data_IF_203776899095
#
_entry.id   IF_203776899095
#
_cell.length_a   1.000
_cell.length_b   1.000
_cell.length_c   1.000
_cell.angle_alpha   90.00
_cell.angle_beta   90.00
_cell.angle_gamma   90.00
#
_symmetry.space_group_name_H-M   'P 1'
#
loop_
_entity.id
_entity.type
_entity.pdbx_description
1 polymer ?
#
# COMPACT_ATOMS: atom_id res chain seq x y z
N UNK A 1 24.77 4.62 -7.79
CA UNK A 1 22.93 4.15 -8.89
C UNK A 1 23.09 2.87 -8.04
N UNK A 2 21.93 2.86 -7.13
CA UNK A 2 21.65 2.04 -6.13
C UNK A 2 20.32 1.40 -7.27
N UNK A 3 21.00 -0.01 -7.59
CA UNK A 3 20.40 -1.01 -8.49
C UNK A 3 18.91 -1.40 -8.63
N UNK A 4 18.08 -0.99 -9.64
CA UNK A 4 16.79 -1.48 -9.59
C UNK A 4 16.48 -2.89 -9.86
N UNK A 5 16.98 -3.50 -9.04
CA UNK A 5 16.98 -4.86 -8.91
C UNK A 5 15.43 -5.16 -8.06
N UNK A 6 15.12 -4.16 -7.87
CA UNK A 6 13.99 -4.42 -6.46
C UNK A 6 12.72 -3.64 -6.89
N UNK A 7 12.39 -2.83 -8.16
CA UNK A 7 11.45 -2.03 -8.46
C UNK A 7 11.05 -2.98 -9.71
N UNK A 8 10.45 -4.17 -9.58
CA UNK A 8 9.47 -4.68 -10.38
C UNK A 8 8.08 -4.71 -9.95
N UNK A 9 7.01 -4.63 -10.98
CA UNK A 9 5.69 -5.01 -10.93
C UNK A 9 4.88 -4.81 -9.92
N UNK A 10 5.06 -6.58 -9.52
CA UNK A 10 4.92 -7.12 -8.65
C UNK A 10 5.67 -6.54 -6.80
N UNK A 11 6.66 -6.46 -7.23
CA UNK A 11 6.59 -5.63 -5.50
C UNK A 11 5.91 -4.21 -5.30
N UNK A 12 5.72 -3.82 -6.53
CA UNK A 12 4.92 -2.33 -6.76
C UNK A 12 3.41 -2.86 -6.27
N UNK A 13 3.19 -3.63 -6.13
CA UNK A 13 1.69 -4.54 -5.96
C UNK A 13 1.71 -4.62 -4.69
N UNK A 14 2.73 -5.60 -3.75
CA UNK A 14 2.74 -5.99 -2.49
C UNK A 14 3.21 -4.74 -1.85
N UNK A 15 3.37 -3.80 -2.31
CA UNK A 15 4.10 -2.69 -1.73
C UNK A 15 2.75 -1.40 -1.42
N UNK A 16 1.95 -1.97 -2.65
CA UNK A 16 0.49 -1.14 -2.50
C UNK A 16 -0.62 -2.01 -1.24
N UNK A 17 -0.68 -3.17 -1.54
CA UNK A 17 -1.47 -3.96 -0.40
C UNK A 17 -0.79 -3.46 0.54
N UNK A 18 0.30 -3.17 1.05
CA UNK A 18 1.22 -3.29 2.72
C UNK A 18 0.41 -1.78 2.81
N UNK A 19 0.72 -0.76 2.04
CA UNK A 19 1.06 0.75 2.14
C UNK A 19 -0.88 1.02 2.77
N UNK A 20 -1.62 0.14 1.93
CA UNK A 20 -3.37 0.23 2.15
C UNK A 20 -3.62 -0.38 3.81
N UNK A 21 -2.99 -1.49 3.78
CA UNK A 21 -3.11 -2.08 5.27
C UNK A 21 -1.94 -0.78 6.42
N UNK A 22 -1.43 -0.38 6.18
CA UNK A 22 -0.74 0.42 7.41
C UNK A 22 -1.39 1.41 7.57
N UNK A 23 -2.16 1.89 6.56
CA UNK A 23 -3.27 3.02 6.90
C UNK A 23 -4.50 2.64 7.44
N UNK A 24 -5.05 1.64 7.04
CA UNK A 24 -6.40 1.01 7.87
C UNK A 24 -6.02 0.51 9.54
N UNK A 25 -4.51 -0.01 9.87
CA UNK A 25 -4.01 -0.25 11.08
C UNK A 25 -4.21 1.24 11.70
N UNK A 26 -3.73 2.14 11.16
CA UNK A 26 -3.24 4.10 11.48
C UNK A 26 -4.86 4.33 12.31
N UNK A 27 -5.61 3.75 10.79
CA UNK A 27 -7.07 4.52 10.95
C UNK A 27 -7.91 3.52 12.57
N UNK A 28 -7.47 2.55 12.25
CA UNK A 28 -7.79 1.77 13.92
C UNK A 28 -7.11 2.09 14.89
N UNK A 29 -6.31 2.25 14.80
CA UNK A 29 -5.48 2.77 16.22
C UNK A 29 -6.23 4.28 16.40
N UNK A 30 -6.16 5.24 15.27
CA UNK A 30 -6.67 6.11 15.83
C UNK A 30 -8.60 6.61 16.62
N UNK A 31 -8.99 5.44 15.66
CA UNK A 31 -10.26 4.74 16.33
C UNK A 31 -10.53 4.45 18.13
N UNK A 32 -9.28 3.54 18.13
CA UNK A 32 -9.40 2.88 19.38
C UNK A 32 -8.70 3.77 20.60
N UNK A 33 -7.55 3.88 20.03
CA UNK A 33 -6.71 4.77 21.04
C UNK A 33 -6.49 6.41 21.03
N UNK A 34 -7.35 7.10 20.08
CA UNK A 34 -7.03 8.61 19.75
C UNK A 34 -6.15 9.26 18.95
N UNK A 35 -4.91 8.25 18.64
CA UNK A 35 -3.37 8.82 17.98
C UNK A 35 -3.11 7.36 17.59
N UNK A 36 -2.28 7.88 16.73
CA UNK A 36 -1.50 6.80 15.38
C UNK A 36 0.02 7.31 15.50
N UNK A 37 1.17 6.08 15.90
CA UNK A 37 2.60 6.69 15.81
C UNK A 37 2.71 6.30 13.76
N UNK A 38 1.88 5.89 13.08
CA UNK A 38 1.96 5.31 11.92
C UNK A 38 1.71 6.72 10.74
N UNK A 39 3.04 7.21 10.24
CA UNK A 39 2.78 8.71 9.64
C UNK A 39 3.02 8.08 8.18
N UNK A 40 2.61 8.60 7.14
CA UNK A 40 2.96 8.93 5.94
C UNK A 40 4.34 8.50 5.78
N UNK A 41 5.03 9.46 6.74
CA UNK A 41 6.51 8.95 6.19
C UNK A 41 6.93 7.88 6.87
N UNK A 42 6.51 7.14 8.02
CA UNK A 42 7.18 5.96 8.48
C UNK A 42 6.48 5.15 7.63
N UNK A 43 5.42 4.98 6.53
CA UNK A 43 5.06 4.13 5.78
C UNK A 43 6.19 4.02 4.62
N UNK A 44 6.63 5.14 3.84
CA UNK A 44 7.66 5.73 3.22
C UNK A 44 8.90 4.87 2.96
N UNK A 45 9.01 4.93 4.68
CA UNK A 45 10.61 4.58 5.45
C UNK A 45 10.68 2.88 5.00
N UNK A 46 9.61 2.63 5.87
CA UNK A 46 9.18 0.66 5.46
C UNK A 46 8.90 0.04 4.28
N UNK A 47 8.69 0.70 3.44
CA UNK A 47 7.96 0.23 1.86
C UNK A 47 9.95 0.56 1.29
N UNK A 48 10.43 1.65 1.55
CA UNK A 48 11.55 1.95 0.62
C UNK A 48 11.26 2.83 -0.45
N UNK A 49 9.95 3.40 -0.36
CA UNK A 49 8.87 4.34 -1.31
C UNK A 49 9.17 5.66 -0.78
N UNK A 50 9.35 6.43 -2.07
CA UNK A 50 9.12 8.11 -1.94
C UNK A 50 7.71 8.24 -0.62
N UNK A 51 7.70 9.34 -0.24
CA UNK A 51 6.63 9.99 0.48
C UNK A 51 5.48 10.35 -0.56
N UNK A 52 5.72 10.88 -1.45
CA UNK A 52 4.84 11.21 -2.73
C UNK A 52 3.87 9.82 -3.48
N UNK A 53 4.99 8.41 -3.25
CA UNK A 53 4.54 7.49 -4.29
C UNK A 53 3.32 7.16 -2.95
N UNK A 54 3.65 7.41 -1.63
CA UNK A 54 2.56 6.67 -0.85
C UNK A 54 1.19 7.60 -0.93
N UNK A 55 1.52 8.56 -0.70
CA UNK A 55 0.56 9.92 -1.07
C UNK A 55 -0.68 9.49 -2.22
N UNK A 56 -0.13 9.01 -3.11
CA UNK A 56 -0.56 8.58 -4.35
C UNK A 56 -1.80 7.33 -4.58
N UNK A 57 -0.55 6.42 -3.60
CA UNK A 57 -1.41 4.84 -3.10
C UNK A 57 -2.42 4.84 -1.97
N UNK A 58 -1.72 5.44 -0.67
CA UNK A 58 -2.48 5.59 -0.07
C UNK A 58 -4.20 5.32 -0.04
N UNK A 59 -4.84 6.46 -0.92
CA UNK A 59 -6.38 6.58 -0.71
C UNK A 59 -6.79 5.50 -1.63
N UNK A 60 -6.11 4.67 -2.21
CA UNK A 60 -6.73 3.45 -3.16
C UNK A 60 -7.28 2.20 -2.14
N UNK A 61 -8.37 1.89 -2.60
CA UNK A 61 -8.80 0.47 -1.91
C UNK A 61 -7.86 -0.77 -2.43
N UNK A 62 -8.42 -1.91 -1.92
CA UNK A 62 -7.40 -3.19 -2.12
C UNK A 62 -7.75 -3.41 -3.44
N UNK A 63 -8.86 -3.48 -4.32
CA UNK A 63 -9.57 -4.10 -4.99
C UNK A 63 -9.11 -3.25 -6.37
N UNK A 64 -8.93 -1.77 -6.33
CA UNK A 64 -8.23 -0.92 -7.40
C UNK A 64 -6.67 -1.59 -7.64
N UNK A 65 -6.38 -1.42 -6.45
CA UNK A 65 -4.70 -2.34 -6.79
C UNK A 65 -4.89 -3.64 -7.60
N UNK A 66 -6.13 -4.40 -7.21
CA UNK A 66 -5.77 -5.93 -7.88
C UNK A 66 -6.52 -5.07 -9.48
N UNK A 67 -7.25 -4.15 -9.73
CA UNK A 67 -7.65 -4.15 -11.04
C UNK A 67 -6.52 -3.41 -12.02
N UNK A 68 -5.04 -2.79 -12.01
CA UNK A 68 -4.30 -2.53 -12.07
C UNK A 68 -3.76 -3.48 -12.54
N UNK A 69 -3.41 -5.00 -11.94
CA UNK A 69 -2.97 -6.38 -12.26
C UNK A 69 -3.98 -6.72 -13.13
N UNK A 70 -4.09 -6.12 -14.55
CA UNK A 70 -5.30 -7.11 -15.49
C UNK A 70 -5.48 -8.37 -15.66
N UNK A 71 -5.66 -9.16 -14.60
CA UNK A 71 -6.79 -10.23 -15.21
C UNK A 71 -7.69 -10.53 -13.70
N UNK A 72 -9.31 -11.06 -14.31
CA UNK A 72 -10.03 -10.54 -13.31
C UNK A 72 -9.88 -11.37 -12.42
N UNK A 73 -10.89 -10.72 -10.95
CA UNK A 73 -11.81 -10.77 -10.26
C UNK A 73 -11.46 -12.57 -9.83
N UNK A 74 -10.89 -13.64 -9.05
CA UNK A 74 -11.49 -14.74 -8.94
C UNK A 74 -12.63 -15.14 -8.44
N UNK A 75 -13.51 -14.09 -8.27
CA UNK A 75 -14.90 -14.75 -8.17
C UNK A 75 -16.20 -14.59 -8.93
N UNK A 76 -15.51 -15.37 -10.05
CA UNK A 76 -16.60 -15.68 -11.09
C UNK A 76 -16.40 -17.37 -11.47
N UNK A 77 -15.81 -17.68 -10.55
CA UNK A 77 -15.97 -19.67 -10.69
C UNK A 77 -16.92 -19.71 -9.73
N UNK A 78 -18.22 -19.79 -9.47
CA UNK A 78 -19.04 -20.56 -9.42
C UNK A 78 -20.81 -20.19 -9.08
#
# INVERSE_FOLDING_TARGET
>A
MASLLHDSEEQRFVDRIRCITYREIRDEMIATIGNSFITRQWISEKLRRSEDWVRRHWNKTTEECYRQYGRGRPQVLS
#
